data_IF_123400937540
#
_entry.id   IF_123400937540
#
_cell.length_a   1.000
_cell.length_b   1.000
_cell.length_c   1.000
_cell.angle_alpha   90.00
_cell.angle_beta   90.00
_cell.angle_gamma   90.00
#
_symmetry.space_group_name_H-M   'P 1'
#
loop_
_entity.id
_entity.type
_entity.pdbx_description
1 polymer ?
#
# COMPACT_ATOMS: atom_id res chain seq x y z
N UNK A 1 -6.95 -21.75 -16.86
CA UNK A 1 -7.44 -20.07 -16.45
C UNK A 1 -8.10 -19.47 -15.47
N UNK A 2 -7.89 -20.61 -14.30
CA UNK A 2 -8.73 -20.12 -12.93
C UNK A 2 -7.48 -18.72 -12.27
N UNK A 3 -6.04 -18.33 -12.63
CA UNK A 3 -5.91 -17.89 -11.91
C UNK A 3 -5.81 -16.22 -12.28
N UNK A 4 -5.99 -16.04 -13.76
CA UNK A 4 -6.27 -14.66 -14.30
C UNK A 4 -7.99 -13.79 -13.52
N UNK A 5 -8.79 -14.90 -13.90
CA UNK A 5 -9.88 -14.59 -13.20
C UNK A 5 -9.64 -14.41 -12.05
N UNK A 6 -9.31 -14.88 -10.66
CA UNK A 6 -8.64 -14.90 -8.87
C UNK A 6 -7.88 -13.35 -9.25
N UNK A 7 -7.40 -12.85 -10.11
CA UNK A 7 -6.66 -11.69 -9.90
C UNK A 7 -7.25 -10.59 -10.26
N UNK A 8 -8.23 -10.94 -11.54
CA UNK A 8 -9.50 -9.73 -11.82
C UNK A 8 -9.87 -9.42 -10.59
N UNK A 9 -10.71 -10.25 -10.56
CA UNK A 9 -11.58 -10.14 -9.02
C UNK A 9 -11.31 -10.11 -7.78
N UNK A 10 -9.57 -10.11 -7.34
CA UNK A 10 -9.21 -9.58 -6.10
C UNK A 10 -9.51 -7.89 -5.95
N UNK A 11 -10.68 -7.60 -5.21
CA UNK A 11 -10.55 -6.02 -5.32
C UNK A 11 -11.21 -5.79 -3.92
N UNK A 12 -10.19 -4.83 -2.79
CA UNK A 12 -8.99 -3.81 -3.33
C UNK A 12 -7.97 -4.43 -3.59
N UNK A 13 -7.23 -4.37 -4.61
CA UNK A 13 -6.10 -5.32 -5.40
C UNK A 13 -4.94 -4.06 -4.55
N UNK A 14 -4.66 -2.78 -4.30
CA UNK A 14 -4.24 -1.94 -3.49
C UNK A 14 -4.84 -0.95 -2.53
N UNK A 15 -4.22 -1.26 -1.63
CA UNK A 15 -4.59 -0.33 -0.36
C UNK A 15 -3.33 0.58 0.06
N UNK A 16 -4.06 2.16 -0.67
CA UNK A 16 -3.38 3.30 -0.57
C UNK A 16 -3.63 4.11 0.85
N UNK A 17 -2.91 4.75 1.52
CA UNK A 17 -2.64 5.45 2.57
C UNK A 17 -1.97 6.24 2.40
N UNK A 18 -2.53 7.43 2.87
CA UNK A 18 -1.81 9.08 2.91
C UNK A 18 -1.24 9.45 4.35
N UNK A 19 -0.12 9.90 4.37
CA UNK A 19 0.13 10.70 5.66
C UNK A 19 -0.12 12.10 5.79
N UNK A 20 -1.49 12.51 5.55
CA UNK A 20 -1.36 14.18 6.05
C UNK A 20 -1.00 14.94 7.46
N UNK A 21 -0.75 16.51 6.74
CA UNK A 21 -0.09 17.37 8.01
C UNK A 21 -0.72 18.19 7.68
N UNK A 22 -1.47 19.23 8.48
CA UNK A 22 -2.04 20.28 8.21
C UNK A 22 -2.60 20.47 7.30
N UNK A 23 -3.52 19.80 6.26
CA UNK A 23 -3.91 19.56 5.12
C UNK A 23 -3.35 19.20 3.96
N UNK A 24 -1.87 19.10 4.04
CA UNK A 24 -0.98 18.69 3.12
C UNK A 24 -0.82 17.18 3.02
N UNK A 25 -1.02 16.63 2.05
CA UNK A 25 -0.15 15.38 1.25
C UNK A 25 1.16 15.16 1.70
N UNK A 26 2.22 14.48 2.70
CA UNK A 26 3.17 14.42 3.14
C UNK A 26 3.85 13.16 2.68
N UNK A 27 2.87 12.58 2.83
CA UNK A 27 3.69 10.55 1.97
C UNK A 27 2.53 10.07 1.93
N UNK A 28 2.99 8.39 1.57
CA UNK A 28 2.01 7.56 0.93
C UNK A 28 2.88 6.40 1.16
N UNK A 29 1.75 5.22 1.43
CA UNK A 29 1.81 3.92 1.27
C UNK A 29 1.27 2.96 0.04
N UNK A 30 1.75 1.91 -0.44
CA UNK A 30 1.12 1.13 -1.84
C UNK A 30 0.83 0.02 -0.79
N UNK A 31 0.40 -0.89 -0.77
CA UNK A 31 -0.09 -2.42 -0.43
C UNK A 31 -0.36 -3.00 -1.37
N UNK A 32 0.17 -3.94 -1.96
CA UNK A 32 -0.45 -4.78 -3.27
C UNK A 32 -1.12 -6.06 -2.05
N UNK A 33 -2.30 -6.09 -2.93
CA UNK A 33 -2.97 -7.72 -1.87
C UNK A 33 -2.50 -8.95 -3.15
N UNK A 34 -1.73 -9.93 -2.89
CA UNK A 34 -1.80 -10.80 -3.55
C UNK A 34 -2.36 -12.32 -2.70
N UNK A 35 -3.39 -12.98 -3.67
CA UNK A 35 -3.70 -13.67 -3.30
C UNK A 35 -3.68 -15.43 -3.94
N UNK A 36 -3.36 -15.19 -5.27
CA UNK A 36 -3.09 -16.17 -6.08
C UNK A 36 -4.07 -17.78 -5.86
N UNK A 37 -3.39 -18.62 -5.59
CA UNK A 37 -4.28 -19.70 -5.31
C UNK A 37 -3.90 -20.33 -3.85
N UNK A 38 -4.02 -19.31 -3.09
CA UNK A 38 -3.94 -19.37 -1.84
C UNK A 38 -5.05 -18.94 -1.11
N UNK A 39 -5.33 -19.79 0.11
CA UNK A 39 -7.01 -19.34 0.82
C UNK A 39 -6.23 -17.82 1.57
N UNK A 40 -5.31 -17.49 2.19
CA UNK A 40 -4.65 -16.53 3.01
C UNK A 40 -3.82 -15.04 1.67
N UNK A 41 -4.63 -14.16 1.43
CA UNK A 41 -3.92 -13.06 0.93
C UNK A 41 -2.53 -12.50 1.25
N UNK A 42 -1.74 -12.10 0.32
CA UNK A 42 -0.21 -11.97 1.04
C UNK A 42 -0.15 -10.37 0.73
N UNK A 43 0.14 -9.77 1.77
CA UNK A 43 0.28 -8.07 1.72
C UNK A 43 1.78 -7.93 1.12
N UNK A 44 2.17 -7.30 0.23
CA UNK A 44 3.27 -6.56 -0.31
C UNK A 44 3.02 -5.16 -0.32
N UNK A 45 4.67 -4.47 -0.35
CA UNK A 45 5.28 -3.38 0.16
C UNK A 45 5.22 -3.06 -1.26
N UNK A 46 4.41 -2.07 -2.10
CA UNK A 46 5.07 -1.78 -3.48
C UNK A 46 5.92 -0.47 -3.38
N UNK A 47 5.15 0.18 -2.67
CA UNK A 47 6.33 2.21 -2.32
C UNK A 47 5.64 2.05 -1.03
N UNK A 48 6.34 3.32 -0.72
CA UNK A 48 6.27 4.04 0.42
C UNK A 48 7.46 4.93 0.05
N UNK A 49 6.55 6.80 -0.05
CA UNK A 49 7.65 7.93 0.28
C UNK A 49 7.15 8.77 1.70
N UNK A 50 8.34 9.63 1.80
CA UNK A 50 7.49 11.01 2.18
C UNK A 50 8.89 12.11 1.57
N UNK A 51 7.94 13.00 1.61
CA UNK A 51 8.31 14.37 0.81
C UNK A 51 10.05 14.93 1.86
N UNK A 52 11.29 15.15 0.91
CA UNK A 52 12.26 14.86 2.03
C UNK A 52 11.91 16.26 2.84
N UNK A 53 11.37 17.16 2.91
CA UNK A 53 11.32 17.92 3.84
C UNK A 53 10.33 17.78 5.45
N UNK A 54 9.87 16.70 5.00
CA UNK A 54 8.90 16.14 6.52
C UNK A 54 9.68 14.05 6.84
N UNK A 55 11.23 14.03 5.75
CA UNK A 55 11.56 13.07 6.51
C UNK A 55 12.19 13.28 7.60
N UNK A 56 12.96 12.09 8.01
CA UNK A 56 13.35 11.49 9.48
C UNK A 56 12.34 12.24 10.81
N UNK A 57 11.27 12.50 10.47
CA UNK A 57 10.29 12.69 11.76
C UNK A 57 9.23 11.32 12.14
N UNK A 58 9.85 10.53 11.43
CA UNK A 58 9.40 8.89 11.66
C UNK A 58 7.59 8.26 10.81
N UNK A 59 7.71 9.60 10.12
CA UNK A 59 6.25 9.44 8.85
C UNK A 59 6.48 7.90 8.49
N UNK A 60 7.07 7.73 8.09
CA UNK A 60 7.54 6.22 6.95
C UNK A 60 7.27 5.11 8.29
N UNK A 61 7.46 5.36 9.16
CA UNK A 61 7.10 4.23 9.90
C UNK A 61 5.42 3.81 10.65
N UNK A 62 5.48 5.52 10.45
CA UNK A 62 3.48 5.42 11.01
C UNK A 62 2.79 4.95 9.83
N UNK A 63 3.17 4.96 8.32
CA UNK A 63 2.86 4.37 7.53
C UNK A 63 2.78 3.01 7.60
N UNK A 64 3.53 2.30 8.02
CA UNK A 64 3.81 0.39 8.17
C UNK A 64 2.71 0.06 9.20
#
# INVERSE_FOLDING_TARGET
MGWLQCNLNAAPRFLNFVAESEGEIVGYIIWVQKSGFRPEAVLELEQLAVLPSAQGQGLGKKLI
#
